data_IF_473430570391
#
_entry.id   IF_473430570391
#
_cell.length_a   1.000
_cell.length_b   1.000
_cell.length_c   1.000
_cell.angle_alpha   90.00
_cell.angle_beta   90.00
_cell.angle_gamma   90.00
#
_symmetry.space_group_name_H-M   'P 1'
#
loop_
_entity.id
_entity.type
_entity.pdbx_description
1 polymer ?
#
# COMPACT_ATOMS: atom_id res chain seq x y z
N UNK A 1 40.55 0.68 -12.74
CA UNK A 1 39.44 -0.23 -13.23
C UNK A 1 38.24 0.96 -12.89
N UNK A 2 38.03 1.72 -13.64
CA UNK A 2 36.53 2.68 -13.26
C UNK A 2 35.54 2.40 -13.70
N UNK A 3 34.71 2.05 -12.08
CA UNK A 3 33.42 1.43 -11.56
C UNK A 3 32.35 2.56 -11.72
N UNK A 4 31.93 2.30 -13.19
CA UNK A 4 30.55 3.42 -13.22
C UNK A 4 29.59 2.70 -12.35
N UNK A 5 29.27 3.66 -11.19
CA UNK A 5 28.20 2.95 -10.89
C UNK A 5 26.76 4.23 -11.03
N UNK A 6 25.42 3.68 -11.88
CA UNK A 6 24.81 4.44 -11.56
C UNK A 6 23.80 3.62 -10.95
N UNK A 7 23.15 5.18 -10.41
CA UNK A 7 22.36 4.67 -9.08
C UNK A 7 20.85 5.91 -9.43
N UNK A 8 19.54 4.96 -10.00
CA UNK A 8 18.44 5.84 -9.97
C UNK A 8 17.72 5.57 -8.92
N UNK A 9 17.15 7.05 -8.17
CA UNK A 9 16.28 7.13 -7.20
C UNK A 9 16.05 8.76 -7.04
N UNK A 10 14.59 8.67 -6.57
CA UNK A 10 14.42 10.36 -6.08
C UNK A 10 14.58 10.68 -4.55
N UNK A 11 15.80 10.88 -3.70
CA UNK A 11 16.07 10.91 -2.82
C UNK A 11 14.52 11.53 -2.07
N UNK A 12 14.06 10.29 -0.98
CA UNK A 12 13.14 11.40 -0.77
C UNK A 12 12.05 9.92 -0.72
N UNK A 13 12.41 8.87 -1.73
CA UNK A 13 11.49 7.52 -2.01
C UNK A 13 11.90 5.89 -0.87
N UNK A 14 13.20 5.95 -0.30
CA UNK A 14 13.33 5.00 0.55
C UNK A 14 12.78 5.54 1.48
N UNK A 15 11.63 4.63 2.26
CA UNK A 15 11.86 4.35 3.95
C UNK A 15 12.31 3.05 3.94
N UNK A 16 13.52 3.60 4.97
CA UNK A 16 14.09 2.83 5.54
C UNK A 16 14.16 2.50 6.84
N UNK A 17 13.01 1.36 7.04
CA UNK A 17 12.64 0.66 8.26
C UNK A 17 13.65 0.15 9.42
N UNK A 18 13.70 0.48 10.41
CA UNK A 18 14.64 -0.06 11.31
C UNK A 18 16.16 0.88 11.44
N UNK A 19 16.34 1.98 11.56
CA UNK A 19 17.31 3.15 11.67
C UNK A 19 17.07 4.44 11.89
N UNK A 20 17.74 4.84 12.91
CA UNK A 20 17.34 6.25 13.50
C UNK A 20 17.44 7.76 12.62
N UNK A 21 16.74 8.36 12.34
CA UNK A 21 16.76 9.17 11.26
C UNK A 21 17.86 9.85 11.10
N UNK A 22 19.06 10.17 11.52
CA UNK A 22 20.63 10.60 12.32
C UNK A 22 21.18 9.38 11.20
N UNK A 23 21.30 8.10 11.61
CA UNK A 23 22.33 7.22 10.74
C UNK A 23 21.74 7.06 9.55
N UNK A 24 20.46 6.95 8.90
CA UNK A 24 19.20 6.96 7.97
C UNK A 24 20.61 8.19 6.99
N UNK A 25 20.02 9.64 7.82
CA UNK A 25 20.98 10.10 7.08
C UNK A 25 22.63 10.62 6.22
N UNK A 26 23.52 9.99 7.37
CA UNK A 26 24.93 9.63 7.96
C UNK A 26 25.50 8.72 7.00
N UNK A 27 24.35 7.69 6.93
CA UNK A 27 24.27 6.52 6.16
C UNK A 27 24.25 6.54 4.39
N UNK A 28 23.40 7.80 4.17
CA UNK A 28 23.14 8.49 2.78
C UNK A 28 24.00 8.42 2.08
N UNK A 29 24.06 8.10 0.52
CA UNK A 29 25.11 8.50 -0.71
C UNK A 29 25.06 9.63 -0.77
N UNK A 30 24.47 10.87 -0.31
CA UNK A 30 24.64 12.21 -0.05
C UNK A 30 25.66 12.60 1.02
N UNK A 31 25.88 11.83 2.14
CA UNK A 31 26.58 12.15 2.92
C UNK A 31 28.19 11.18 2.96
N UNK A 32 28.23 10.47 1.78
CA UNK A 32 29.69 9.90 1.42
C UNK A 32 30.32 11.10 0.91
N UNK A 33 31.76 10.70 1.03
CA UNK A 33 32.65 11.47 0.55
C UNK A 33 32.67 11.53 -1.18
N UNK A 34 32.19 10.03 -1.64
CA UNK A 34 31.98 9.93 -3.10
C UNK A 34 31.11 11.13 -3.09
N UNK A 35 30.23 11.64 -3.09
CA UNK A 35 29.20 11.80 -3.48
C UNK A 35 29.61 13.67 -4.49
N UNK A 36 30.86 14.36 -4.01
CA UNK A 36 31.51 15.30 -4.75
C UNK A 36 32.12 15.28 -5.92
N UNK A 37 32.31 13.48 -6.01
CA UNK A 37 33.37 13.35 -7.22
C UNK A 37 32.09 12.53 -7.93
N UNK A 38 30.53 12.68 -7.44
CA UNK A 38 29.68 12.05 -9.01
C UNK A 38 29.50 13.21 -9.65
N UNK A 39 29.02 12.80 -11.21
CA UNK A 39 28.26 13.84 -11.82
C UNK A 39 26.21 13.53 -11.68
N UNK A 40 26.36 14.98 -11.07
CA UNK A 40 24.60 15.14 -10.94
C UNK A 40 23.79 15.14 -12.04
N UNK A 41 23.32 14.16 -12.91
CA UNK A 41 22.19 14.53 -13.56
C UNK A 41 20.86 14.74 -12.89
N UNK A 42 19.78 16.00 -13.02
CA UNK A 42 18.34 16.06 -12.66
C UNK A 42 17.66 15.84 -13.88
N UNK A 43 16.83 14.79 -13.65
CA UNK A 43 15.19 14.92 -14.51
C UNK A 43 14.70 16.07 -13.85
N UNK A 44 13.93 17.16 -14.52
CA UNK A 44 13.29 17.87 -14.72
C UNK A 44 11.94 17.83 -15.10
N UNK A 45 11.75 16.95 -15.29
CA UNK A 45 10.05 16.73 -16.32
C UNK A 45 9.51 15.79 -15.70
N UNK A 46 8.36 15.94 -14.71
CA UNK A 46 7.26 14.66 -14.24
C UNK A 46 7.24 13.86 -15.97
N UNK A 47 7.41 12.66 -15.59
CA UNK A 47 6.57 12.04 -17.16
C UNK A 47 5.16 11.48 -16.92
N UNK A 48 5.03 11.30 -15.83
CA UNK A 48 3.73 10.44 -15.21
C UNK A 48 2.65 11.35 -15.35
N UNK A 49 2.47 12.58 -14.72
CA UNK A 49 1.86 13.43 -14.24
C UNK A 49 1.49 14.92 -15.78
N UNK A 50 2.21 14.47 -16.79
CA UNK A 50 2.36 15.29 -17.97
C UNK A 50 1.37 15.84 -18.71
N UNK A 51 -0.33 14.99 -18.77
CA UNK A 51 -1.17 15.72 -18.33
C UNK A 51 -1.89 16.97 -18.00
N UNK A 52 -1.43 17.08 -16.64
CA UNK A 52 -1.66 17.97 -15.77
C UNK A 52 -0.49 18.00 -15.30
N UNK A 53 -0.39 19.66 -16.17
CA UNK A 53 0.48 20.31 -15.38
C UNK A 53 1.31 20.72 -13.70
N UNK A 54 -0.69 21.10 -13.82
CA UNK A 54 -0.62 21.78 -12.48
C UNK A 54 -0.69 20.58 -11.27
N UNK A 55 -0.97 19.69 -11.16
CA UNK A 55 -0.75 18.59 -10.71
C UNK A 55 0.90 17.94 -10.72
N UNK A 56 1.10 18.05 -11.34
CA UNK A 56 2.81 17.76 -11.92
C UNK A 56 3.61 19.15 -10.58
N UNK A 57 3.01 19.79 -10.65
CA UNK A 57 4.12 20.99 -9.67
C UNK A 57 3.69 20.89 -8.53
N UNK A 58 2.57 20.51 -8.34
CA UNK A 58 1.03 20.34 -6.88
C UNK A 58 2.08 18.91 -6.26
N UNK A 59 2.74 17.97 -7.18
CA UNK A 59 3.30 16.88 -6.65
C UNK A 59 4.46 17.85 -6.14
N UNK A 60 5.17 18.38 -7.06
CA UNK A 60 6.78 19.03 -6.31
C UNK A 60 7.22 19.54 -5.26
N UNK A 61 5.84 20.46 -4.85
CA UNK A 61 5.83 21.60 -3.93
C UNK A 61 5.65 20.68 -2.49
N UNK A 62 4.78 19.27 -2.99
CA UNK A 62 4.26 18.39 -1.92
C UNK A 62 5.69 17.64 -1.67
N UNK A 63 6.65 17.38 -2.41
CA UNK A 63 7.89 16.80 -2.45
C UNK A 63 9.07 17.06 -1.82
N UNK A 64 8.94 18.73 -2.25
CA UNK A 64 9.80 19.20 -1.68
C UNK A 64 9.52 19.99 0.03
N UNK A 65 8.72 19.94 0.37
CA UNK A 65 7.68 20.28 1.85
C UNK A 65 7.38 21.72 1.52
N UNK A 66 7.48 22.56 0.42
CA UNK A 66 6.98 24.15 0.09
C UNK A 66 5.53 24.32 -0.13
N UNK A 67 5.04 23.33 -0.23
CA UNK A 67 3.27 23.50 -0.15
C UNK A 67 3.04 24.56 1.06
N UNK A 68 1.87 25.60 1.16
CA UNK A 68 1.17 26.24 1.73
C UNK A 68 1.03 25.19 3.23
N UNK A 69 1.18 26.34 4.19
CA UNK A 69 0.52 25.19 5.28
C UNK A 69 -0.58 25.98 6.28
N UNK A 70 -1.61 25.15 6.82
CA UNK A 70 -2.20 26.20 7.77
C UNK A 70 -1.86 26.69 9.16
N UNK A 71 -2.33 27.77 9.94
CA UNK A 71 -2.16 27.62 11.41
C UNK A 71 -1.40 26.71 12.08
N UNK A 72 -2.12 25.35 12.01
CA UNK A 72 -1.41 24.06 12.73
C UNK A 72 -0.23 23.42 11.82
N UNK A 73 0.04 23.94 10.81
CA UNK A 73 1.66 23.16 9.95
C UNK A 73 1.00 22.03 9.39
N UNK A 74 -0.10 22.28 9.02
CA UNK A 74 -0.74 21.31 8.04
C UNK A 74 -1.05 21.18 6.89
N UNK A 75 -1.10 20.45 5.67
CA UNK A 75 -1.30 20.94 4.61
C UNK A 75 -2.50 20.64 4.39
N UNK A 76 -3.34 21.42 3.54
CA UNK A 76 -4.43 21.56 3.26
C UNK A 76 -4.41 20.80 1.76
N UNK A 77 -5.51 19.81 1.46
CA UNK A 77 -5.59 19.14 0.56
C UNK A 77 -6.29 19.80 -0.33
N UNK A 78 -6.76 19.93 -2.00
CA UNK A 78 -7.60 20.19 -2.70
C UNK A 78 -8.83 20.04 -2.83
N UNK A 79 -10.29 20.79 -2.65
CA UNK A 79 -11.47 20.04 -2.78
C UNK A 79 -11.42 19.12 -3.67
N UNK A 80 -11.10 18.94 -5.33
CA UNK A 80 -11.52 18.14 -5.87
C UNK A 80 -10.86 16.75 -5.81
N UNK A 81 -9.61 16.27 -5.40
CA UNK A 81 -8.78 15.08 -4.58
C UNK A 81 -9.47 14.63 -3.78
N UNK A 82 -10.30 15.50 -3.15
CA UNK A 82 -10.88 15.09 -1.37
C UNK A 82 -12.03 14.23 -1.13
N UNK A 83 -11.59 13.08 -0.99
CA UNK A 83 -13.10 12.60 -0.44
C UNK A 83 -13.55 12.92 0.68
N UNK A 84 -15.19 13.81 0.98
CA UNK A 84 -15.32 14.62 2.22
C UNK A 84 -15.57 13.46 3.37
N UNK A 85 -15.17 13.65 4.47
CA UNK A 85 -15.40 13.08 5.76
C UNK A 85 -16.39 13.63 6.16
N UNK A 86 -17.59 12.65 6.20
CA UNK A 86 -19.22 13.04 6.82
C UNK A 86 -19.40 12.94 8.67
N UNK A 87 -18.47 11.97 9.29
CA UNK A 87 -18.00 11.30 10.74
C UNK A 87 -18.29 10.17 10.78
N UNK A 88 -18.19 9.55 9.42
CA UNK A 88 -18.51 7.85 9.27
C UNK A 88 -17.77 7.38 8.64
N UNK A 89 -16.45 6.58 9.45
CA UNK A 89 -15.64 6.16 8.75
C UNK A 89 -15.23 5.12 8.01
N UNK A 90 -16.91 4.46 8.15
CA UNK A 90 -17.02 3.54 7.46
C UNK A 90 -17.73 3.47 6.37
N UNK A 91 -18.78 4.72 5.71
CA UNK A 91 -19.49 5.36 4.97
C UNK A 91 -18.67 5.92 4.25
N UNK A 92 -17.54 6.83 4.78
CA UNK A 92 -16.37 7.46 3.82
C UNK A 92 -15.52 6.37 3.43
N UNK A 93 -14.90 5.42 3.68
CA UNK A 93 -14.26 4.24 3.20
C UNK A 93 -15.30 3.86 2.02
N UNK A 94 -16.67 3.61 2.10
CA UNK A 94 -17.30 3.10 1.05
C UNK A 94 -17.37 4.07 -0.18
N UNK A 95 -17.38 5.25 0.14
CA UNK A 95 -17.40 6.60 -1.16
C UNK A 95 -15.94 6.91 -1.72
N UNK A 96 -14.53 6.30 -1.36
CA UNK A 96 -13.70 6.15 -1.61
C UNK A 96 -13.53 4.74 -2.53
N UNK A 97 -14.19 3.52 -2.00
CA UNK A 97 -14.11 2.78 -2.83
C UNK A 97 -14.94 2.82 -4.31
N UNK A 98 -16.25 3.72 -3.99
CA UNK A 98 -17.14 3.97 -5.16
C UNK A 98 -15.99 4.50 -6.21
N UNK A 99 -15.49 6.07 -5.91
CA UNK A 99 -15.11 6.66 -6.30
C UNK A 99 -14.04 5.94 -7.29
N UNK A 100 -13.03 4.87 -6.73
CA UNK A 100 -11.84 4.13 -7.06
C UNK A 100 -12.27 3.17 -7.93
N UNK A 101 -13.52 1.96 -7.90
CA UNK A 101 -14.04 0.70 -8.03
C UNK A 101 -15.46 1.32 -8.43
N UNK A 102 -15.65 1.96 -9.13
CA UNK A 102 -17.36 2.06 -9.61
C UNK A 102 -17.80 1.27 -10.62
N UNK A 103 -19.04 0.96 -10.11
CA UNK A 103 -19.54 -0.75 -10.72
C UNK A 103 -18.82 -1.52 -10.46
N UNK A 104 -17.92 -2.32 -9.38
CA UNK A 104 -16.85 -3.12 -9.46
C UNK A 104 -17.51 -4.10 -9.85
N UNK A 105 -18.84 -5.14 -9.53
CA UNK A 105 -18.92 -6.22 -10.41
C UNK A 105 -19.79 -5.93 -11.59
N UNK A 106 -20.13 -5.01 -12.02
CA UNK A 106 -20.11 -4.97 -13.65
C UNK A 106 -19.11 -5.37 -14.61
N UNK A 107 -17.86 -4.62 -13.48
CA UNK A 107 -16.72 -5.20 -14.25
C UNK A 107 -15.67 -6.01 -13.87
N UNK A 108 -15.51 -6.64 -13.13
CA UNK A 108 -15.00 -7.80 -12.50
C UNK A 108 -14.45 -8.53 -13.46
N UNK A 109 -14.95 -9.24 -14.90
CA UNK A 109 -14.09 -9.49 -16.02
C UNK A 109 -13.28 -8.87 -16.49
N UNK A 110 -13.44 -7.81 -16.55
CA UNK A 110 -12.72 -6.53 -17.34
C UNK A 110 -11.00 -6.75 -16.56
N UNK A 111 -10.17 -7.58 -17.09
CA UNK A 111 -8.53 -7.14 -16.80
C UNK A 111 -8.24 -5.89 -16.46
N UNK A 112 -8.55 -5.14 -17.28
CA UNK A 112 -7.89 -3.80 -17.49
C UNK A 112 -8.26 -2.94 -16.24
N UNK A 113 -9.50 -2.71 -16.12
CA UNK A 113 -10.16 -1.96 -15.27
C UNK A 113 -9.96 -2.34 -13.83
N UNK A 114 -9.91 -3.58 -13.40
CA UNK A 114 -9.29 -4.30 -12.50
C UNK A 114 -7.93 -3.95 -11.34
N UNK A 115 -7.01 -4.00 -12.50
CA UNK A 115 -5.66 -3.58 -12.52
C UNK A 115 -4.89 -2.23 -12.98
N UNK A 116 -6.04 -1.56 -13.13
CA UNK A 116 -5.47 0.28 -13.23
C UNK A 116 -6.67 0.58 -12.16
N UNK A 117 -6.21 0.02 -11.19
CA UNK A 117 -6.80 1.04 -9.91
C UNK A 117 -6.60 0.69 -8.89
N UNK A 118 -5.97 1.15 -7.51
CA UNK A 118 -5.48 0.37 -6.06
C UNK A 118 -6.15 1.72 -5.22
N UNK A 119 -6.24 1.42 -4.06
CA UNK A 119 -6.42 1.77 -2.96
C UNK A 119 -5.07 1.95 -2.09
N UNK A 120 -3.98 3.11 -1.85
CA UNK A 120 -2.91 3.04 -0.61
C UNK A 120 -3.58 3.65 0.54
N UNK A 121 -2.56 2.71 1.19
CA UNK A 121 -2.67 2.84 2.64
C UNK A 121 -1.31 2.65 3.08
N UNK A 122 -0.90 3.47 4.41
CA UNK A 122 0.07 3.61 5.25
C UNK A 122 0.61 2.61 5.83
N UNK A 123 -0.48 1.57 6.19
CA UNK A 123 -0.28 0.96 7.26
C UNK A 123 -0.86 -0.42 6.92
N UNK A 124 -0.23 -2.00 7.27
CA UNK A 124 -0.75 -3.27 6.66
C UNK A 124 -2.35 -3.64 7.43
N UNK A 125 -2.31 -3.07 8.00
CA UNK A 125 -3.64 -3.17 8.89
C UNK A 125 -5.00 -2.84 8.14
N UNK A 126 -4.51 -1.43 8.08
CA UNK A 126 -5.66 -0.70 6.92
C UNK A 126 -5.61 -1.46 5.49
N UNK A 127 -4.73 -1.60 5.15
CA UNK A 127 -4.76 -2.63 3.59
C UNK A 127 -5.19 -3.95 4.08
N UNK A 128 -5.19 -4.40 5.18
CA UNK A 128 -5.52 -5.73 4.83
C UNK A 128 -7.42 -5.70 5.38
N UNK A 129 -7.66 -4.86 6.08
CA UNK A 129 -9.19 -4.50 6.73
C UNK A 129 -9.91 -3.98 4.95
N UNK A 130 -9.10 -3.00 3.86
CA UNK A 130 -10.06 -2.84 2.94
C UNK A 130 -9.81 -4.14 1.75
N UNK A 131 -8.82 -4.54 2.10
CA UNK A 131 -9.10 -5.96 1.12
C UNK A 131 -10.17 -7.11 1.26
N UNK A 132 -9.94 -7.17 3.13
CA UNK A 132 -11.34 -8.04 2.98
C UNK A 132 -12.34 -7.66 2.97
N UNK A 133 -13.00 -6.22 3.34
CA UNK A 133 -13.87 -5.59 2.49
C UNK A 133 -14.38 -5.71 0.60
N UNK A 134 -13.40 -5.49 0.20
CA UNK A 134 -13.56 -5.64 -1.04
C UNK A 134 -13.67 -6.51 -1.57
N UNK A 135 -13.20 -8.31 -0.99
CA UNK A 135 -13.17 -8.99 -1.87
C UNK A 135 -14.82 -9.50 -1.38
N UNK A 136 -15.40 -9.03 -0.15
CA UNK A 136 -16.42 -9.68 0.39
C UNK A 136 -17.55 -8.82 -0.39
N UNK A 137 -17.25 -7.23 -1.08
CA UNK A 137 -18.32 -6.98 -2.12
C UNK A 137 -18.30 -7.32 -3.91
N UNK A 138 -17.18 -8.32 -3.68
CA UNK A 138 -16.95 -8.73 -5.20
C UNK A 138 -17.57 -9.49 -5.53
N UNK A 139 -18.35 -10.04 -6.63
CA UNK A 139 -19.39 -11.36 -6.53
C UNK A 139 -18.63 -12.08 -7.07
N UNK A 140 -19.32 -13.26 -6.95
CA UNK A 140 -18.30 -14.94 -7.62
C UNK A 140 -18.42 -15.75 -6.13
N UNK A 141 -17.52 -16.79 -6.72
CA UNK A 141 -17.39 -18.30 -6.12
C UNK A 141 -16.38 -17.99 -5.09
N UNK A 142 -16.41 -18.07 -3.61
CA UNK A 142 -15.44 -17.80 -2.80
C UNK A 142 -14.00 -19.19 -2.79
N UNK A 143 -13.05 -18.94 -3.18
CA UNK A 143 -12.26 -20.39 -2.65
C UNK A 143 -11.08 -19.71 -1.33
N UNK A 144 -11.23 -20.38 -0.10
CA UNK A 144 -10.71 -20.47 0.96
C UNK A 144 -9.40 -21.23 0.86
N UNK A 145 -8.21 -20.93 1.01
CA UNK A 145 -6.69 -21.64 1.49
C UNK A 145 -6.77 -21.26 3.10
N UNK A 146 -6.51 -22.66 3.78
CA UNK A 146 -5.84 -21.96 4.94
C UNK A 146 -4.43 -22.28 5.11
N UNK A 147 -3.71 -21.86 5.76
CA UNK A 147 -2.28 -21.81 5.79
C UNK A 147 -2.03 -23.01 6.38
N UNK A 148 -0.53 -23.54 6.60
CA UNK A 148 -0.38 -24.59 7.97
C UNK A 148 0.95 -23.94 8.66
N UNK A 149 0.43 -23.35 9.79
CA UNK A 149 1.72 -22.56 10.69
C UNK A 149 1.90 -23.37 11.44
N UNK A 150 3.24 -23.22 12.13
CA UNK A 150 3.73 -24.21 12.81
C UNK A 150 5.19 -23.38 13.77
N UNK A 151 4.91 -23.72 14.94
CA UNK A 151 6.99 -23.16 15.42
C UNK A 151 7.69 -24.14 15.37
N UNK A 152 8.99 -23.68 14.60
CA UNK A 152 9.98 -24.92 14.41
C UNK A 152 10.49 -25.43 15.69
N UNK A 153 11.07 -24.65 16.74
CA UNK A 153 11.86 -24.48 18.08
C UNK A 153 10.71 -25.04 18.93
N UNK A 154 9.52 -25.46 18.85
CA UNK A 154 8.90 -25.69 19.97
C UNK A 154 8.61 -27.44 19.92
N UNK A 155 9.80 -28.44 20.59
CA UNK A 155 9.29 -29.55 20.76
C UNK A 155 8.35 -29.66 22.06
N UNK A 156 7.78 -29.46 22.66
CA UNK A 156 7.12 -29.44 23.76
C UNK A 156 5.39 -29.07 22.82
N UNK A 157 5.01 -28.11 22.20
CA UNK A 157 3.92 -27.70 21.67
C UNK A 157 3.28 -26.72 22.65
N UNK A 158 3.97 -25.73 23.22
CA UNK A 158 3.49 -24.58 24.22
C UNK A 158 3.20 -23.51 23.34
N UNK A 159 2.92 -23.30 21.71
CA UNK A 159 2.28 -22.97 20.98
C UNK A 159 1.27 -23.14 20.36
N UNK A 160 -0.30 -23.62 21.21
CA UNK A 160 -1.42 -23.91 19.89
C UNK A 160 -1.46 -23.40 18.59
N UNK A 161 -2.12 -24.43 17.93
CA UNK A 161 -2.47 -23.88 16.31
C UNK A 161 -3.34 -22.92 16.31
N UNK A 162 -4.27 -22.85 17.67
CA UNK A 162 -4.99 -22.20 17.45
C UNK A 162 -4.47 -20.08 17.56
N UNK A 163 -3.46 -20.46 18.53
CA UNK A 163 -2.74 -19.04 18.64
C UNK A 163 -2.05 -19.10 17.43
N UNK A 164 -1.49 -19.68 17.08
CA UNK A 164 -0.15 -19.78 15.84
C UNK A 164 -1.22 -19.06 14.49
N UNK A 165 -2.64 -19.93 14.17
CA UNK A 165 -3.38 -19.04 12.81
C UNK A 165 -3.97 -17.80 13.10
N UNK A 166 -3.48 -17.07 14.72
CA UNK A 166 -4.30 -15.63 14.53
C UNK A 166 -2.96 -15.00 14.12
N UNK A 167 -1.75 -15.15 14.25
CA UNK A 167 -0.54 -14.65 13.76
C UNK A 167 -0.67 -13.95 12.22
N UNK A 168 -0.77 -12.77 12.32
CA UNK A 168 -0.22 -11.86 10.64
C UNK A 168 0.76 -11.50 10.50
N UNK A 169 1.78 -11.63 11.05
CA UNK A 169 2.94 -11.10 10.81
C UNK A 169 3.50 -10.56 9.14
N UNK A 170 4.43 -9.57 9.53
CA UNK A 170 4.28 -8.29 8.05
C UNK A 170 5.46 -9.51 6.97
N UNK A 171 4.73 -9.39 5.86
CA UNK A 171 5.31 -9.79 4.44
C UNK A 171 4.90 -11.14 4.42
N UNK A 172 3.65 -12.18 5.25
CA UNK A 172 3.65 -12.82 5.24
C UNK A 172 2.07 -14.02 5.12
N UNK A 173 1.53 -13.60 3.80
CA UNK A 173 -0.26 -13.72 3.63
C UNK A 173 -0.95 -13.84 4.67
N UNK A 174 -2.05 -14.09 4.72
CA UNK A 174 -3.15 -14.80 6.26
C UNK A 174 -3.34 -15.91 5.77
N UNK A 175 -3.49 -16.29 7.54
CA UNK A 175 -3.92 -17.77 7.32
C UNK A 175 -5.03 -18.27 6.64
N UNK A 176 -5.74 -17.42 6.66
CA UNK A 176 -6.80 -17.46 5.84
C UNK A 176 -6.96 -16.49 4.43
N UNK A 177 -6.54 -17.36 3.41
CA UNK A 177 -6.58 -16.81 2.37
C UNK A 177 -7.77 -16.66 1.40
N UNK A 178 -8.64 -15.65 1.59
CA UNK A 178 -9.63 -16.13 0.87
C UNK A 178 -9.63 -15.29 -0.55
N UNK A 179 -9.97 -15.75 -1.28
CA UNK A 179 -10.01 -15.50 -3.41
C UNK A 179 -11.26 -15.53 -4.01
N UNK A 180 -11.84 -14.99 -4.83
CA UNK A 180 -12.67 -15.06 -6.04
C UNK A 180 -11.37 -14.98 -7.26
N UNK A 181 -12.41 -15.43 -8.52
CA UNK A 181 -11.66 -15.20 -9.65
C UNK A 181 -11.87 -14.14 -10.39
N UNK A 182 -10.80 -13.27 -10.68
CA UNK A 182 -10.59 -12.08 -11.51
C UNK A 182 -10.50 -11.25 -10.31
N UNK A 183 -10.32 -11.57 -8.81
CA UNK A 183 -9.35 -10.22 -8.22
C UNK A 183 -7.97 -10.32 -8.26
N UNK A 184 -7.83 -9.31 -7.92
CA UNK A 184 -6.09 -9.09 -8.15
C UNK A 184 -5.36 -9.02 -6.77
N UNK A 185 -4.45 -9.96 -7.16
CA UNK A 185 -2.95 -10.57 -6.09
C UNK A 185 -2.18 -9.62 -6.30
N UNK A 186 -1.47 -9.64 -5.45
CA UNK A 186 -0.15 -9.11 -5.07
C UNK A 186 1.74 -10.30 -4.86
N UNK A 187 2.08 -10.71 -5.61
CA UNK A 187 3.23 -12.04 -5.02
C UNK A 187 4.49 -10.93 -3.62
N UNK A 188 4.44 -12.12 -2.82
CA UNK A 188 5.22 -11.42 -1.79
C UNK A 188 6.87 -11.91 -1.63
N UNK A 189 6.83 -12.68 -2.36
CA UNK A 189 8.70 -13.21 -2.62
C UNK A 189 8.87 -13.27 -4.30
N UNK A 190 10.12 -13.28 -4.21
CA UNK A 190 11.04 -13.91 -5.76
C UNK A 190 10.58 -15.42 -5.76
N UNK A 191 10.29 -15.80 -6.84
CA UNK A 191 10.03 -17.30 -7.21
C UNK A 191 10.74 -17.50 -8.69
N UNK A 192 10.74 -16.71 -9.55
CA UNK A 192 11.13 -16.82 -10.81
C UNK A 192 11.24 -15.46 -11.55
N UNK A 193 12.13 -14.53 -10.85
CA UNK A 193 12.66 -13.23 -11.35
C UNK A 193 12.41 -12.91 -13.13
N UNK A 194 13.53 -13.51 -13.59
CA UNK A 194 13.79 -14.02 -15.17
C UNK A 194 12.02 -14.05 -16.02
N UNK A 195 11.11 -15.05 -15.02
CA UNK A 195 10.08 -14.78 -15.81
C UNK A 195 8.97 -14.06 -15.79
N UNK A 196 9.19 -12.60 -14.65
CA UNK A 196 8.46 -11.53 -14.01
C UNK A 196 7.65 -11.88 -12.48
N UNK A 197 7.84 -13.25 -11.87
CA UNK A 197 7.50 -13.28 -11.06
C UNK A 197 8.75 -12.91 -9.49
N UNK A 198 8.79 -11.98 -9.35
CA UNK A 198 9.24 -11.39 -8.12
C UNK A 198 8.44 -10.44 -7.48
N UNK A 199 8.58 -10.49 -6.01
CA UNK A 199 8.04 -9.71 -5.02
C UNK A 199 7.35 -8.30 -5.94
N UNK A 200 5.94 -8.37 -5.57
CA UNK A 200 5.07 -6.82 -5.78
C UNK A 200 4.52 -6.83 -7.09
N UNK A 201 4.93 -8.24 -8.01
CA UNK A 201 4.29 -8.49 -9.16
C UNK A 201 3.10 -8.65 -9.24
N UNK A 202 1.94 -8.01 -9.68
CA UNK A 202 0.45 -8.05 -9.59
C UNK A 202 -0.10 -8.96 -10.29
N UNK A 203 -0.87 -9.57 -10.61
CA UNK A 203 -1.73 -11.04 -10.75
C UNK A 203 -3.03 -10.67 -10.81
N UNK A 204 -3.76 -11.25 -11.51
CA UNK A 204 -5.20 -11.88 -11.69
C UNK A 204 -5.69 -13.49 -11.60
N UNK A 205 -6.23 -13.77 -10.45
CA UNK A 205 -6.75 -15.08 -10.80
C UNK A 205 -7.38 -15.24 -11.37
N UNK A 206 -7.25 -16.24 -12.02
CA UNK A 206 -8.05 -17.16 -13.28
C UNK A 206 -8.73 -18.67 -13.05
N UNK A 207 -8.51 -18.89 -12.06
CA UNK A 207 -8.97 -20.18 -11.62
C UNK A 207 -8.11 -20.64 -9.89
N UNK A 208 -8.78 -21.85 -9.50
CA UNK A 208 -8.03 -22.52 -8.39
C UNK A 208 -8.02 -23.69 -8.72
N UNK A 209 -6.89 -24.72 -8.09
CA UNK A 209 -6.64 -25.75 -8.09
C UNK A 209 -6.47 -26.13 -6.23
N UNK A 210 -6.39 -27.44 -5.86
CA UNK A 210 -6.25 -27.60 -4.62
C UNK A 210 -4.98 -27.21 -3.88
N UNK A 211 -3.65 -27.49 -4.90
CA UNK A 211 -2.47 -27.06 -4.60
C UNK A 211 -1.73 -26.40 -5.58
N UNK A 212 -2.55 -25.58 -6.07
CA UNK A 212 -1.79 -24.41 -7.11
C UNK A 212 -2.82 -23.49 -7.06
N UNK A 213 -2.39 -21.83 -7.77
CA UNK A 213 -3.61 -21.06 -8.45
C UNK A 213 -3.23 -20.66 -9.53
N UNK A 214 -3.97 -20.91 -10.66
CA UNK A 214 -3.94 -20.37 -11.81
C UNK A 214 -4.20 -18.51 -12.09
N UNK A 215 -3.11 -18.21 -12.26
CA UNK A 215 -3.14 -16.71 -12.34
C UNK A 215 -2.12 -15.86 -13.48
N UNK A 216 -2.63 -15.05 -13.89
CA UNK A 216 -2.04 -14.33 -15.05
C UNK A 216 -1.08 -12.61 -14.54
N UNK A 217 -0.27 -12.42 -15.20
CA UNK A 217 0.46 -11.08 -14.14
C UNK A 217 -0.09 -9.99 -15.73
N UNK A 218 -0.53 -9.18 -14.66
CA UNK A 218 -1.38 -7.82 -15.30
C UNK A 218 -0.41 -7.04 -15.85
N UNK A 219 0.78 -5.95 -15.13
CA UNK A 219 1.97 -5.27 -15.77
C UNK A 219 3.13 -6.17 -16.41
N UNK A 220 3.89 -5.10 -16.25
CA UNK A 220 5.47 -5.19 -17.31
C UNK A 220 5.38 -5.77 -17.83
N UNK A 221 6.52 -6.11 -18.72
CA UNK A 221 6.94 -7.06 -19.98
C UNK A 221 6.49 -7.97 -19.92
N UNK A 222 6.19 -8.86 -18.95
CA UNK A 222 5.41 -9.94 -18.88
C UNK A 222 4.37 -10.26 -18.67
N UNK A 223 3.53 -9.15 -18.91
CA UNK A 223 1.86 -9.21 -18.89
C UNK A 223 0.96 -10.20 -19.96
N UNK A 224 -0.01 -10.56 -19.12
CA UNK A 224 -0.63 -11.63 -20.51
C UNK A 224 -0.38 -12.81 -20.22
N UNK A 225 0.85 -13.23 -19.53
CA UNK A 225 1.69 -14.52 -19.19
C UNK A 225 0.66 -15.30 -18.25
N UNK A 226 -0.07 -16.36 -18.59
CA UNK A 226 -0.39 -17.32 -17.13
C UNK A 226 0.72 -17.98 -16.59
N UNK A 227 0.52 -18.22 -15.39
CA UNK A 227 1.60 -18.97 -14.61
C UNK A 227 0.67 -19.69 -13.25
N UNK A 228 1.31 -20.82 -12.48
CA UNK A 228 0.75 -21.52 -11.92
C UNK A 228 1.38 -21.40 -10.33
N UNK A 229 1.10 -20.65 -9.23
CA UNK A 229 1.33 -20.59 -7.90
C UNK A 229 1.62 -21.97 -7.09
N UNK A 230 2.55 -22.54 -6.53
CA UNK A 230 2.53 -23.32 -5.67
C UNK A 230 2.78 -22.80 -4.41
N UNK A 231 1.98 -23.40 -3.49
CA UNK A 231 2.53 -23.22 -1.86
C UNK A 231 3.69 -23.26 -1.64
N UNK A 232 4.12 -22.41 -0.76
CA UNK A 232 5.77 -22.26 -0.47
C UNK A 232 5.49 -22.09 1.50
N UNK A 233 6.38 -23.00 1.61
CA UNK A 233 6.89 -22.19 3.23
C UNK A 233 7.38 -21.00 3.49
N UNK A 234 7.01 -19.95 4.12
CA UNK A 234 7.85 -18.87 4.59
C UNK A 234 7.75 -18.24 6.07
N UNK A 235 8.89 -17.72 5.94
CA UNK A 235 8.91 -17.27 7.72
C UNK A 235 8.90 -15.78 7.57
N UNK A 236 8.59 -14.84 8.39
CA UNK A 236 8.42 -13.32 8.60
C UNK A 236 9.52 -12.93 8.64
N UNK A 237 9.49 -11.59 8.55
CA UNK A 237 10.10 -10.31 8.35
C UNK A 237 11.54 -11.01 9.58
N UNK A 238 12.73 -10.43 9.44
CA UNK A 238 13.89 -10.66 10.73
C UNK A 238 13.34 -9.49 11.77
N UNK A 239 12.95 -8.50 11.61
CA UNK A 239 12.55 -6.95 12.76
C UNK A 239 11.16 -7.86 13.40
N UNK A 240 10.56 -9.00 13.32
CA UNK A 240 9.76 -9.48 13.63
C UNK A 240 9.99 -10.28 14.39
N UNK A 241 10.44 -9.58 16.32
CA UNK A 241 10.68 -10.83 17.39
C UNK A 241 9.63 -11.45 17.77
N UNK A 242 9.40 -12.78 17.14
CA UNK A 242 8.54 -14.00 18.34
C UNK A 242 9.33 -14.81 18.93
N UNK A 243 9.33 -15.06 20.27
CA UNK A 243 9.93 -15.99 20.85
C UNK A 243 9.85 -17.24 20.29
N UNK A 244 9.34 -17.42 19.21
CA UNK A 244 10.14 -18.86 18.48
C UNK A 244 9.78 -18.46 16.89
N UNK A 245 10.62 -19.46 16.45
CA UNK A 245 10.71 -19.47 14.99
C UNK A 245 9.04 -19.70 13.92
N UNK A 246 8.60 -18.89 13.94
CA UNK A 246 7.17 -18.72 13.11
C UNK A 246 7.61 -19.63 11.63
N UNK A 247 6.84 -20.45 11.29
CA UNK A 247 6.93 -20.90 9.64
C UNK A 247 5.57 -20.89 9.22
N UNK A 248 5.22 -20.48 8.19
CA UNK A 248 3.41 -20.78 7.70
C UNK A 248 3.53 -21.05 6.20
N UNK A 249 3.05 -22.09 5.78
CA UNK A 249 3.14 -22.76 4.28
C UNK A 249 1.90 -22.05 3.66
N UNK A 250 2.12 -21.51 2.72
CA UNK A 250 0.83 -21.02 2.21
C UNK A 250 1.07 -20.41 0.72
N UNK A 251 0.41 -19.98 -0.03
CA UNK A 251 0.25 -19.46 -1.05
C UNK A 251 1.09 -18.08 -1.17
N UNK A 252 2.53 -17.69 -1.70
CA UNK A 252 3.24 -16.09 -1.55
C UNK A 252 2.35 -15.24 -2.16
N UNK A 253 1.17 -14.85 -1.96
CA UNK A 253 0.22 -13.83 -2.33
C UNK A 253 -0.52 -13.21 -1.39
N UNK A 254 -1.20 -12.04 -1.65
CA UNK A 254 -2.05 -11.13 -1.02
C UNK A 254 -3.54 -10.40 -2.05
N UNK A 255 -4.24 -10.54 -1.20
CA UNK A 255 -5.30 -9.70 -1.96
C UNK A 255 -4.31 -8.04 -2.29
N UNK A 256 -4.83 -7.50 -4.05
CA UNK A 256 -4.32 -6.40 -4.23
C UNK A 256 -5.01 -4.99 -4.37
N UNK A 257 -6.63 -5.02 -4.01
CA UNK A 257 -7.65 -4.18 -4.10
C UNK A 257 -6.96 -2.86 -3.53
N UNK A 258 -6.37 -3.08 -2.71
CA UNK A 258 -5.62 -1.90 -1.75
C UNK A 258 -3.81 -2.69 -1.57
N UNK A 259 -3.00 -1.70 -1.17
CA UNK A 259 -1.65 -2.17 -1.11
C UNK A 259 -0.94 -1.26 -0.25
N UNK A 260 0.28 -0.94 0.55
CA UNK A 260 1.01 0.07 1.53
C UNK A 260 1.49 0.93 0.13
N UNK A 261 1.63 1.99 0.54
CA UNK A 261 2.45 3.02 -0.13
C UNK A 261 3.69 3.25 -0.49
N UNK A 262 4.40 2.09 0.58
CA UNK A 262 5.70 1.51 0.20
C UNK A 262 6.08 0.55 -0.89
N UNK A 263 4.98 -0.23 -1.09
CA UNK A 263 4.58 -1.25 -2.26
C UNK A 263 4.22 -0.85 -3.53
N UNK A 264 3.65 0.30 -3.54
CA UNK A 264 2.85 1.24 -4.66
C UNK A 264 4.63 1.78 -5.41
N UNK A 265 5.44 2.12 -4.26
CA UNK A 265 6.52 2.83 -5.38
C UNK A 265 7.48 2.16 -5.72
N UNK A 266 7.34 2.91 -7.35
CA UNK A 266 7.83 2.51 -8.46
C UNK A 266 6.76 2.53 -9.25
N UNK A 267 5.36 2.06 -9.34
CA UNK A 267 4.32 1.61 -10.04
C UNK A 267 3.55 3.06 -10.70
N UNK A 268 3.50 2.89 -11.86
CA UNK A 268 2.04 4.14 -12.12
C UNK A 268 0.35 3.38 -11.77
N UNK A 269 -0.16 4.25 -11.52
CA UNK A 269 -1.62 3.39 -11.58
C UNK A 269 -2.50 4.19 -11.72
N UNK A 270 -3.07 3.68 -12.73
CA UNK A 270 -3.96 5.43 -13.23
C UNK A 270 -5.07 6.02 -12.67
N UNK A 271 -5.62 4.87 -11.70
CA UNK A 271 -6.80 5.51 -10.67
C UNK A 271 -6.25 4.70 -9.41
N UNK A 272 -6.51 5.89 -8.47
CA UNK A 272 -5.57 6.30 -7.62
C UNK A 272 -6.38 6.80 -6.06
N UNK A 273 -6.75 5.59 -5.09
CA UNK A 273 -7.32 6.09 -3.74
C UNK A 273 -6.71 6.45 -2.59
N UNK A 274 -6.73 6.27 -1.78
CA UNK A 274 -5.62 7.18 -1.02
C UNK A 274 -6.40 7.16 0.61
N UNK A 275 -6.54 6.01 1.11
CA UNK A 275 -6.75 6.13 2.63
C UNK A 275 -5.91 6.39 3.74
N UNK A 276 -5.76 7.38 4.38
CA UNK A 276 -5.08 8.05 5.90
C UNK A 276 -5.93 7.93 6.78
N UNK A 277 -6.88 7.32 7.81
CA UNK A 277 -6.77 6.64 9.03
C UNK A 277 -5.92 7.57 10.40
N UNK A 278 -4.90 7.76 10.34
CA UNK A 278 -4.00 8.29 10.81
C UNK A 278 -3.17 9.56 10.01
N UNK A 279 -2.28 10.27 10.79
CA UNK A 279 -1.26 10.82 9.86
C UNK A 279 -0.33 10.21 9.18
N UNK A 280 0.31 11.43 8.12
CA UNK A 280 1.59 10.42 7.23
C UNK A 280 2.86 10.36 8.30
N UNK A 281 3.02 9.00 8.83
CA UNK A 281 4.30 8.98 9.88
C UNK A 281 5.57 8.98 9.43
N UNK A 282 5.94 8.75 7.96
CA UNK A 282 7.38 9.32 7.23
C UNK A 282 7.33 10.55 6.45
N UNK A 283 8.51 11.12 6.16
CA UNK A 283 8.64 12.46 5.25
C UNK A 283 8.76 11.78 3.73
N UNK A 284 7.77 12.25 2.71
CA UNK A 284 7.38 11.68 1.26
C UNK A 284 6.37 10.68 1.72
N UNK A 285 5.91 10.22 2.01
CA UNK A 285 5.06 9.20 2.10
C UNK A 285 4.09 9.67 1.07
N UNK A 286 3.38 11.06 1.68
CA UNK A 286 2.28 11.57 0.47
C UNK A 286 3.04 11.82 -0.71
N UNK A 287 3.49 12.38 -1.04
CA UNK A 287 4.31 11.97 -2.09
C UNK A 287 4.35 11.00 -2.72
N UNK A 288 5.03 10.12 -2.03
CA UNK A 288 5.16 8.59 -2.66
C UNK A 288 3.62 8.05 -3.28
N UNK A 289 2.40 8.65 -2.56
CA UNK A 289 0.93 7.98 -2.64
C UNK A 289 0.30 8.67 -3.95
N UNK A 290 0.78 9.96 -3.88
CA UNK A 290 -0.15 10.62 -4.71
C UNK A 290 0.83 10.71 -5.76
N UNK A 291 2.43 10.65 -6.25
CA UNK A 291 2.76 10.35 -7.41
C UNK A 291 2.57 9.05 -8.12
N UNK A 292 1.93 8.48 -7.45
CA UNK A 292 1.11 6.90 -8.36
C UNK A 292 0.01 7.65 -9.39
N UNK A 293 -0.71 8.56 -8.92
CA UNK A 293 -1.78 9.24 -9.97
C UNK A 293 -1.12 9.39 -11.56
N UNK A 294 -1.57 9.65 -12.28
CA UNK A 294 -1.14 10.59 -13.89
C UNK A 294 -2.14 11.54 -13.93
N UNK A 295 -3.15 11.76 -13.16
CA UNK A 295 -3.48 13.30 -13.00
C UNK A 295 -4.95 13.51 -12.02
N UNK A 296 -4.70 14.88 -11.40
CA UNK A 296 -5.61 15.05 -10.60
C UNK A 296 -7.41 14.37 -10.57
N UNK A 297 -7.65 14.79 -11.55
CA UNK A 297 -8.78 13.43 -11.78
C UNK A 297 -9.29 12.08 -11.18
N UNK A 298 -7.93 11.48 -11.33
CA UNK A 298 -7.64 10.15 -10.80
C UNK A 298 -7.16 9.89 -10.13
N UNK A 299 -7.02 11.22 -8.89
CA UNK A 299 -6.84 10.55 -7.76
C UNK A 299 -7.85 10.93 -6.93
N UNK A 300 -8.19 10.05 -5.51
CA UNK A 300 -9.17 10.72 -4.46
C UNK A 300 -8.30 10.22 -3.72
N UNK A 301 -8.96 11.05 -2.15
CA UNK A 301 -7.97 10.78 -0.90
C UNK A 301 -9.22 10.99 -0.02
N UNK A 302 -9.04 9.87 1.09
CA UNK A 302 -9.85 10.08 2.30
C UNK A 302 -8.73 10.78 3.59
N UNK A 303 -8.48 11.24 4.34
CA UNK A 303 -8.03 12.14 5.44
C UNK A 303 -9.12 11.71 6.51
N UNK A 304 -8.42 11.12 7.15
CA UNK A 304 -9.95 11.09 8.76
C UNK A 304 -8.91 12.02 9.59
N UNK A 305 -9.54 12.85 10.18
CA UNK A 305 -9.25 13.85 11.32
C UNK A 305 -8.61 12.81 12.20
N UNK A 306 -7.69 13.29 12.68
CA UNK A 306 -6.62 12.49 14.53
C UNK A 306 -7.47 12.05 15.41
N UNK A 307 -8.77 12.68 15.67
CA UNK A 307 -9.32 11.91 16.26
C UNK A 307 -10.97 10.95 15.80
N UNK A 308 -10.88 10.56 15.22
CA UNK A 308 -11.90 9.54 14.32
C UNK A 308 -12.02 8.63 15.38
N UNK A 309 -10.55 8.17 15.27
CA UNK A 309 -10.61 6.80 16.29
C UNK A 309 -10.84 6.25 17.26
N UNK A 310 -10.34 7.52 18.12
CA UNK A 310 -11.25 7.69 19.50
C UNK A 310 -12.52 7.21 19.67
N UNK A 311 -13.30 7.16 18.85
CA UNK A 311 -15.14 7.23 18.94
C UNK A 311 -14.86 6.03 18.71
N UNK A 312 -14.61 5.19 18.08
CA UNK A 312 -14.78 3.55 18.09
C UNK A 312 -14.81 2.66 19.31
N UNK A 313 -14.09 2.77 20.22
CA UNK A 313 -13.93 2.47 21.54
C UNK A 313 -14.59 2.78 22.55
N UNK A 314 -15.53 4.25 22.40
CA UNK A 314 -16.23 4.89 22.99
C UNK A 314 -17.74 5.26 22.50
N UNK A 315 -17.83 4.40 21.22
CA UNK A 315 -19.07 4.35 20.44
C UNK A 315 -20.36 3.08 21.47
N UNK A 316 -19.54 2.18 22.05
CA UNK A 316 -20.64 1.32 23.14
C UNK A 316 -21.23 2.29 24.19
N UNK A 317 -20.48 2.83 24.56
CA UNK A 317 -21.27 3.58 25.74
C UNK A 317 -21.51 4.98 25.69
N UNK A 318 -22.67 5.57 25.00
CA UNK A 318 -23.38 6.99 25.48
C UNK A 318 -24.07 7.23 24.22
N UNK A 319 -24.87 6.97 23.26
CA UNK A 319 -25.88 8.25 23.51
C UNK A 319 -25.69 9.60 23.58
N UNK A 320 -25.25 10.70 23.27
CA UNK A 320 -26.09 12.31 23.03
C UNK A 320 -25.41 13.21 22.97
N UNK A 321 -25.13 13.93 21.93
CA UNK A 321 -25.08 15.65 21.49
C UNK A 321 -23.65 15.83 21.62
N UNK A 322 -23.39 16.44 20.59
CA UNK A 322 -23.04 17.70 20.29
C UNK A 322 -22.52 18.30 18.78
N UNK A 323 -23.11 19.34 18.09
CA UNK A 323 -22.39 19.90 16.78
C UNK A 323 -21.17 20.38 17.23
N UNK A 324 -20.18 20.43 15.79
CA UNK A 324 -19.34 21.43 15.94
C UNK A 324 -18.90 21.38 13.94
N UNK A 325 -19.07 22.03 13.22
CA UNK A 325 -18.48 22.93 12.56
C UNK A 325 -18.25 22.11 11.70
N UNK A 326 -18.71 22.28 10.29
CA UNK A 326 -18.38 22.38 8.73
C UNK A 326 -17.00 23.13 8.77
N UNK A 327 -15.73 22.01 9.19
CA UNK A 327 -14.12 23.07 7.94
C UNK A 327 -14.64 21.96 6.55
N UNK A 328 -14.57 23.18 5.84
CA UNK A 328 -14.46 22.46 4.25
C UNK A 328 -13.12 22.98 3.99
N UNK A 329 -12.51 21.67 3.41
CA UNK A 329 -10.85 21.06 3.26
C UNK A 329 -10.37 20.19 4.27
N UNK A 330 -10.07 18.93 3.84
CA UNK A 330 -9.50 17.93 4.51
C UNK A 330 -8.18 18.27 4.47
N UNK A 331 -7.46 18.30 6.03
CA UNK A 331 -6.28 18.63 6.10
C UNK A 331 -5.57 17.08 6.68
N UNK A 332 -4.00 17.39 6.19
CA UNK A 332 -3.24 16.27 6.61
C UNK A 332 -2.06 17.23 7.15
N UNK A 333 -2.18 16.16 8.43
CA UNK A 333 -0.66 16.30 8.97
C UNK A 333 0.39 15.71 8.31
N UNK A 334 1.67 16.35 7.75
CA UNK A 334 2.74 15.77 6.90
C UNK A 334 3.58 15.79 8.05
N UNK A 335 4.51 14.85 8.42
CA UNK A 335 5.86 15.50 8.79
C UNK A 335 6.60 16.05 8.35
N UNK A 336 7.25 17.11 8.03
CA UNK A 336 8.41 18.07 7.68
C UNK A 336 9.56 18.41 8.47
N UNK A 337 10.27 17.58 7.53
CA UNK A 337 11.61 17.51 8.54
C UNK A 337 12.11 19.13 7.54
N UNK A 338 12.04 20.07 8.68
CA UNK A 338 13.00 21.24 8.38
C UNK A 338 14.41 20.70 7.72
N UNK A 339 14.68 21.04 6.43
CA UNK A 339 16.33 21.05 6.21
C UNK A 339 17.07 22.06 7.32
#
# INVERSE_FOLDING_TARGET
>A
MMILLVTWGTFGMKVVVALWVKQIVDASLRRSYLWESMHHLKLVRNMRAQSDPWFAEYLLRIGGGTEEVNGDGDVCLPDDICVPYSGDSEKDLNRLIECIFPNLNANMTNKDYITSRAILSTRNDWVDNINIKMIGMFQGGEMVYHGFDSAIDDPHNYYPSEFLNTLTPNGLPPHLLKLKIGCPVILLRNIDPANGLCNGTRLVVRGFQKNSIDAEIVLGQHAGKRVFLPRIPLCPSDDEMFPFQFKRKQFPIRLSFAMMVNKSQGQTIPNVGVYLPAPVFSHGQLYVAMSRATARTNIKILALPPNAEADEEHTKRKEKKKASKKVNGQVIKIIMNKK
#
